data_IF_967617344672
#
_entry.id   IF_967617344672
#
_cell.length_a   1.000
_cell.length_b   1.000
_cell.length_c   1.000
_cell.angle_alpha   90.00
_cell.angle_beta   90.00
_cell.angle_gamma   90.00
#
_symmetry.space_group_name_H-M   'P 1'
#
loop_
_entity.id
_entity.type
_entity.pdbx_description
1 polymer ?
#
# COMPACT_ATOMS: atom_id res chain seq x y z
N UNK A 1 -14.16 -16.97 -7.98
CA UNK A 1 -13.23 -17.14 -9.20
C UNK A 1 -12.42 -16.39 -9.65
N UNK A 2 -11.51 -16.19 -10.10
CA UNK A 2 -10.25 -15.82 -10.49
C UNK A 2 -10.56 -14.80 -12.45
N UNK A 3 -11.41 -14.68 -12.61
CA UNK A 3 -12.20 -14.57 -14.07
C UNK A 3 -12.45 -12.97 -13.98
N UNK A 4 -12.12 -11.82 -13.17
CA UNK A 4 -12.51 -10.46 -12.98
C UNK A 4 -12.45 -9.90 -14.35
N UNK A 5 -11.34 -9.82 -14.84
CA UNK A 5 -11.14 -9.41 -16.74
C UNK A 5 -12.61 -9.46 -17.39
N UNK A 6 -12.85 -10.71 -17.39
CA UNK A 6 -13.67 -11.25 -18.48
C UNK A 6 -15.56 -10.50 -17.48
N UNK A 7 -15.67 -10.92 -16.40
CA UNK A 7 -16.44 -10.14 -16.50
C UNK A 7 -16.57 -8.71 -16.12
N UNK A 8 -15.84 -7.78 -15.85
CA UNK A 8 -15.49 -6.34 -16.32
C UNK A 8 -15.32 -5.86 -17.51
N UNK A 9 -15.02 -6.44 -18.77
CA UNK A 9 -15.15 -6.16 -19.94
C UNK A 9 -16.56 -6.97 -20.49
N UNK A 10 -17.32 -7.78 -19.90
CA UNK A 10 -18.73 -8.23 -20.27
C UNK A 10 -19.76 -6.94 -19.72
N UNK A 11 -19.33 -6.62 -18.58
CA UNK A 11 -19.94 -5.57 -17.87
C UNK A 11 -19.81 -3.94 -18.95
N UNK A 12 -18.51 -3.67 -19.10
CA UNK A 12 -18.21 -2.87 -19.98
C UNK A 12 -19.02 -2.26 -21.26
N UNK A 13 -19.45 -3.50 -22.08
CA UNK A 13 -20.13 -3.53 -23.18
C UNK A 13 -21.21 -3.42 -23.13
N UNK A 14 -22.06 -3.83 -21.66
CA UNK A 14 -23.54 -4.05 -21.45
C UNK A 14 -23.89 -2.79 -20.97
N UNK A 15 -22.80 -1.79 -20.30
CA UNK A 15 -23.39 -0.54 -19.79
C UNK A 15 -23.05 0.62 -20.84
N UNK A 16 -21.92 0.64 -21.26
CA UNK A 16 -21.35 1.22 -22.33
C UNK A 16 -22.02 1.46 -23.47
N UNK A 17 -22.87 0.41 -24.72
CA UNK A 17 -23.22 0.05 -25.48
C UNK A 17 -22.60 0.13 -26.60
N UNK A 18 -21.32 0.88 -26.54
CA UNK A 18 -20.23 1.24 -27.74
C UNK A 18 -20.61 0.06 -29.37
N UNK A 19 -20.74 -1.04 -28.40
CA UNK A 19 -20.94 -2.12 -29.68
C UNK A 19 -22.43 -2.49 -29.40
N UNK A 20 -23.20 -3.41 -30.26
CA UNK A 20 -24.82 -3.88 -29.34
C UNK A 20 -24.23 -4.96 -28.80
N UNK A 21 -24.57 -5.12 -27.90
CA UNK A 21 -24.65 -5.94 -26.77
C UNK A 21 -24.36 -7.49 -27.07
N UNK A 22 -25.34 -8.26 -27.66
CA UNK A 22 -25.68 -9.52 -28.42
C UNK A 22 -24.10 -9.68 -29.13
N UNK A 23 -23.76 -8.57 -30.04
CA UNK A 23 -22.32 -8.94 -31.12
C UNK A 23 -21.53 -8.70 -30.34
N UNK A 24 -21.36 -8.30 -29.14
CA UNK A 24 -20.14 -7.75 -27.93
C UNK A 24 -19.97 -9.91 -27.07
N UNK A 25 -21.24 -10.28 -26.86
CA UNK A 25 -21.05 -11.36 -26.07
C UNK A 25 -20.71 -12.44 -27.33
N UNK A 26 -21.36 -12.45 -28.31
CA UNK A 26 -21.04 -13.14 -29.23
C UNK A 26 -19.52 -13.38 -29.59
N UNK A 27 -18.97 -12.12 -29.55
CA UNK A 27 -17.59 -12.05 -30.39
C UNK A 27 -16.81 -12.71 -28.64
N UNK A 28 -17.17 -11.93 -27.70
CA UNK A 28 -16.17 -12.25 -26.42
C UNK A 28 -16.07 -14.09 -26.52
N UNK A 29 -17.12 -14.44 -26.63
CA UNK A 29 -17.29 -16.07 -26.54
C UNK A 29 -16.46 -16.30 -27.61
N UNK A 30 -16.70 -16.34 -28.82
CA UNK A 30 -15.73 -16.60 -29.93
C UNK A 30 -14.10 -16.65 -29.51
N UNK A 31 -13.61 -15.76 -29.18
CA UNK A 31 -12.84 -15.74 -28.76
C UNK A 31 -12.23 -16.41 -27.66
N UNK A 32 -12.38 -16.66 -27.04
CA UNK A 32 -12.61 -17.50 -25.33
C UNK A 32 -12.22 -18.80 -25.97
N UNK A 33 -13.24 -19.36 -27.05
CA UNK A 33 -13.15 -20.70 -27.80
C UNK A 33 -11.43 -20.58 -28.28
N UNK A 34 -11.04 -19.45 -29.27
CA UNK A 34 -9.92 -19.53 -29.67
C UNK A 34 -8.63 -19.56 -28.52
N UNK A 35 -9.22 -19.12 -27.77
CA UNK A 35 -8.20 -18.66 -26.19
C UNK A 35 -7.75 -19.86 -25.89
N UNK A 36 -8.75 -20.50 -25.44
CA UNK A 36 -8.70 -21.65 -24.37
C UNK A 36 -9.60 -22.77 -24.59
N UNK A 37 -9.93 -23.08 -26.11
CA UNK A 37 -10.25 -24.32 -26.20
C UNK A 37 -9.53 -25.58 -26.38
N UNK A 38 -8.26 -25.44 -26.89
CA UNK A 38 -7.22 -26.22 -26.21
C UNK A 38 -7.06 -26.30 -24.66
N UNK A 39 -7.32 -25.84 -23.70
CA UNK A 39 -7.56 -25.88 -22.17
C UNK A 39 -8.75 -27.46 -21.60
N UNK A 40 -9.74 -27.36 -22.65
CA UNK A 40 -11.15 -28.20 -22.20
C UNK A 40 -12.08 -27.68 -22.21
N UNK A 41 -13.33 -28.06 -22.30
CA UNK A 41 -14.29 -27.40 -22.46
C UNK A 41 -15.15 -26.74 -21.49
N UNK A 42 -14.28 -27.53 -19.63
CA UNK A 42 -14.95 -26.93 -18.45
C UNK A 42 -13.96 -25.39 -18.27
N UNK A 43 -13.30 -24.93 -18.88
CA UNK A 43 -12.08 -23.96 -18.91
C UNK A 43 -13.33 -22.70 -19.99
N UNK A 44 -13.50 -23.67 -21.58
CA UNK A 44 -14.41 -22.15 -21.82
C UNK A 44 -16.07 -22.12 -21.28
N UNK A 45 -16.69 -23.19 -20.23
CA UNK A 45 -17.78 -22.74 -19.90
C UNK A 45 -17.81 -21.93 -18.80
N UNK A 46 -16.87 -22.06 -17.79
CA UNK A 46 -16.65 -20.97 -17.09
C UNK A 46 -16.44 -19.59 -17.31
N UNK A 47 -15.33 -19.28 -18.23
CA UNK A 47 -15.54 -18.22 -19.09
C UNK A 47 -16.63 -17.75 -19.80
N UNK A 48 -17.54 -18.34 -20.46
CA UNK A 48 -18.99 -18.07 -20.58
C UNK A 48 -19.66 -17.55 -19.67
N UNK A 49 -19.88 -18.44 -18.67
CA UNK A 49 -20.48 -18.18 -17.34
C UNK A 49 -19.76 -16.88 -16.83
N UNK A 50 -18.57 -16.11 -17.03
CA UNK A 50 -17.94 -15.28 -16.31
C UNK A 50 -18.68 -13.73 -17.45
N UNK A 51 -18.92 -14.43 -18.84
CA UNK A 51 -19.60 -13.08 -19.71
C UNK A 51 -20.72 -13.03 -19.17
N UNK A 52 -21.61 -13.93 -19.34
CA UNK A 52 -22.93 -14.10 -18.75
C UNK A 52 -23.33 -13.20 -17.73
N UNK A 53 -22.02 -13.43 -16.47
CA UNK A 53 -22.09 -12.61 -15.17
C UNK A 53 -21.95 -11.10 -15.44
N UNK A 54 -21.28 -10.71 -16.28
CA UNK A 54 -21.26 -9.14 -16.89
C UNK A 54 -22.83 -8.25 -16.88
N UNK A 55 -23.21 -9.24 -16.81
CA UNK A 55 -25.26 -8.38 -17.09
C UNK A 55 -25.13 -8.43 -15.13
N UNK A 56 -24.71 -8.96 -14.41
CA UNK A 56 -25.56 -9.25 -12.88
C UNK A 56 -24.51 -7.71 -11.98
N UNK A 57 -24.31 -6.76 -13.03
CA UNK A 57 -24.43 -5.21 -12.09
C UNK A 57 -25.29 -4.65 -11.17
N UNK A 58 -24.80 -4.05 -10.14
CA UNK A 58 -25.77 -2.94 -9.84
C UNK A 58 -25.82 -1.89 -10.02
N UNK A 59 -26.70 -1.01 -9.93
CA UNK A 59 -26.57 0.77 -9.97
C UNK A 59 -26.80 1.14 -8.64
N UNK A 60 -26.02 1.88 -7.69
CA UNK A 60 -26.04 2.84 -7.09
C UNK A 60 -26.61 4.30 -7.59
N UNK A 61 -27.90 4.44 -6.93
CA UNK A 61 -27.62 6.14 -7.12
C UNK A 61 -26.74 7.17 -6.43
N UNK A 62 -26.38 7.77 -7.26
CA UNK A 62 -25.62 8.83 -6.21
C UNK A 62 -26.25 9.94 -6.20
N UNK A 63 -26.48 11.04 -4.65
CA UNK A 63 -26.84 12.23 -3.65
C UNK A 63 -26.79 12.76 -4.70
N UNK A 64 -26.99 13.98 -6.04
CA UNK A 64 -26.82 14.62 -6.29
C UNK A 64 -26.49 16.01 -5.48
N UNK A 65 -27.03 16.09 -4.41
CA UNK A 65 -25.92 16.84 -3.66
C UNK A 65 -24.38 17.11 -3.25
N UNK A 66 -23.80 15.22 -3.69
CA UNK A 66 -22.05 15.00 -3.94
C UNK A 66 -21.40 16.15 -4.58
N UNK A 67 -22.00 16.57 -6.11
CA UNK A 67 -21.58 17.65 -6.82
C UNK A 67 -21.57 19.27 -6.41
N UNK A 68 -21.92 19.37 -5.39
CA UNK A 68 -21.95 20.38 -4.70
C UNK A 68 -21.28 20.39 -3.05
N UNK A 69 -20.68 19.50 -2.84
CA UNK A 69 -19.74 19.16 -1.52
C UNK A 69 -18.83 20.50 -1.72
N UNK A 70 -18.39 21.13 -0.83
CA UNK A 70 -17.15 22.08 -0.60
C UNK A 70 -15.82 21.20 -1.26
N UNK A 71 -15.07 21.90 -1.84
CA UNK A 71 -13.60 21.45 -2.35
C UNK A 71 -12.96 21.31 -0.53
N UNK A 72 -12.10 20.25 -0.86
CA UNK A 72 -11.51 19.97 0.43
C UNK A 72 -10.37 20.90 1.10
N UNK A 73 -10.31 21.60 2.19
CA UNK A 73 -9.67 22.53 2.48
C UNK A 73 -7.82 21.97 2.14
N UNK A 74 -7.14 22.88 1.09
CA UNK A 74 -5.82 22.36 0.60
C UNK A 74 -4.95 22.45 1.78
N UNK A 75 -4.51 21.17 2.32
CA UNK A 75 -3.41 21.67 3.36
C UNK A 75 -2.30 22.07 2.71
N UNK A 76 -2.25 23.06 3.42
CA UNK A 76 -0.67 24.08 3.18
C UNK A 76 0.24 23.42 4.25
N UNK A 77 1.24 22.26 3.63
CA UNK A 77 2.61 21.78 4.26
C UNK A 77 3.60 22.51 4.05
N UNK A 78 4.27 22.72 5.21
CA UNK A 78 5.71 23.24 5.02
C UNK A 78 6.75 21.83 4.75
N UNK A 79 7.13 22.25 3.60
CA UNK A 79 8.35 21.01 2.80
C UNK A 79 8.94 22.04 2.15
N UNK A 80 10.04 21.24 1.96
CA UNK A 80 11.29 22.01 1.03
C UNK A 80 10.66 22.33 -0.39
N UNK A 81 11.48 23.21 -1.22
CA UNK A 81 11.07 23.52 -2.49
C UNK A 81 11.05 22.43 -3.57
N UNK A 82 12.09 21.59 -3.28
CA UNK A 82 12.17 20.37 -3.92
C UNK A 82 10.94 19.81 -3.95
N UNK A 83 10.73 19.30 -2.95
CA UNK A 83 9.14 18.43 -2.90
C UNK A 83 7.90 19.19 -3.54
N UNK A 84 8.11 20.59 -3.07
CA UNK A 84 6.58 21.34 -3.36
C UNK A 84 6.53 21.62 -4.77
N UNK A 85 7.66 21.98 -5.81
CA UNK A 85 8.17 22.05 -7.43
C UNK A 85 7.98 21.51 -8.00
N UNK A 86 8.46 20.12 -7.35
CA UNK A 86 9.35 19.07 -8.67
C UNK A 86 8.56 18.22 -7.88
N UNK A 87 8.70 17.27 -6.87
CA UNK A 87 8.40 16.05 -6.64
C UNK A 87 6.39 15.67 -6.72
N UNK A 88 5.52 17.34 -5.74
CA UNK A 88 4.26 16.70 -6.16
C UNK A 88 3.76 17.20 -7.36
N UNK A 89 4.42 17.87 -8.43
CA UNK A 89 3.56 17.65 -9.88
C UNK A 89 3.96 16.66 -10.37
N UNK A 90 4.97 15.87 -10.02
CA UNK A 90 5.82 14.74 -10.61
C UNK A 90 4.64 13.45 -10.35
N UNK A 91 4.54 13.62 -9.02
CA UNK A 91 3.22 12.82 -7.92
C UNK A 91 1.77 12.66 -8.46
N UNK A 92 1.39 13.90 -8.69
CA UNK A 92 0.44 14.34 -9.16
C UNK A 92 -0.02 14.15 -11.17
N UNK A 93 1.15 13.63 -11.11
CA UNK A 93 1.03 13.23 -13.29
C UNK A 93 0.80 14.70 -13.40
N UNK A 94 1.20 16.09 -13.33
CA UNK A 94 1.64 16.99 -14.29
C UNK A 94 2.66 17.63 -14.28
N UNK A 95 3.84 16.40 -14.09
CA UNK A 95 4.97 16.26 -14.77
C UNK A 95 6.10 17.14 -15.76
N UNK A 96 4.77 17.16 -16.93
CA UNK A 96 4.46 17.69 -18.73
C UNK A 96 4.27 19.44 -18.46
N UNK A 97 3.90 19.57 -17.88
CA UNK A 97 3.41 20.96 -17.20
C UNK A 97 5.20 21.64 -16.54
N UNK A 98 5.89 20.83 -15.75
CA UNK A 98 7.01 21.27 -15.86
C UNK A 98 8.14 22.26 -16.66
N UNK A 99 8.67 23.19 -16.86
CA UNK A 99 9.72 23.64 -17.39
C UNK A 99 10.74 22.86 -17.44
N UNK A 100 11.45 22.59 -18.44
CA UNK A 100 13.09 21.62 -18.27
C UNK A 100 13.85 22.47 -16.95
N UNK A 101 13.85 23.82 -17.33
CA UNK A 101 14.84 24.56 -16.16
C UNK A 101 14.41 23.83 -14.72
N UNK A 102 13.27 23.44 -13.83
CA UNK A 102 12.99 22.81 -13.08
C UNK A 102 13.90 21.30 -12.27
N UNK A 103 14.41 20.54 -13.32
CA UNK A 103 15.31 19.66 -13.55
C UNK A 103 16.31 20.28 -13.09
N UNK A 104 17.25 20.93 -13.01
CA UNK A 104 18.29 21.83 -12.66
C UNK A 104 18.98 21.46 -11.65
N UNK A 105 18.10 20.62 -11.02
CA UNK A 105 19.08 20.45 -9.51
C UNK A 105 19.24 18.83 -9.37
N UNK A 106 18.51 18.43 -10.79
CA UNK A 106 18.81 17.00 -10.60
C UNK A 106 19.36 16.91 -11.98
N UNK A 107 20.33 17.14 -12.73
CA UNK A 107 20.86 17.53 -14.46
C UNK A 107 21.59 16.51 -14.05
N UNK A 108 22.34 16.30 -13.05
CA UNK A 108 23.39 14.68 -13.28
C UNK A 108 22.41 13.26 -13.47
N UNK A 109 21.43 13.39 -13.06
CA UNK A 109 20.08 12.12 -12.49
C UNK A 109 19.81 12.03 -11.37
N UNK A 110 21.03 12.70 -10.19
CA UNK A 110 20.98 11.74 -8.64
C UNK A 110 19.47 12.61 -8.39
N UNK A 111 18.97 12.32 -7.19
CA UNK A 111 17.98 12.54 -6.54
C UNK A 111 18.43 12.74 -4.95
N UNK A 112 17.76 13.82 -4.59
CA UNK A 112 17.52 13.98 -3.17
C UNK A 112 17.05 13.27 -2.36
N UNK A 113 17.72 12.98 -0.96
CA UNK A 113 17.35 11.69 -0.13
C UNK A 113 16.26 11.99 0.64
N UNK A 114 15.41 10.93 1.30
CA UNK A 114 14.83 11.51 2.82
C UNK A 114 13.10 12.08 1.51
N UNK A 115 12.69 11.91 0.41
CA UNK A 115 11.98 12.32 -0.45
C UNK A 115 10.74 11.62 0.09
N UNK A 116 10.38 10.47 0.49
CA UNK A 116 9.70 9.55 1.28
C UNK A 116 8.90 9.77 2.15
N UNK A 117 9.54 10.73 3.07
CA UNK A 117 9.29 11.13 4.32
C UNK A 117 7.73 12.42 3.78
N UNK A 118 7.48 12.85 2.51
CA UNK A 118 6.81 13.54 1.83
C UNK A 118 5.60 12.94 1.57
N UNK A 119 6.22 11.46 0.86
CA UNK A 119 5.24 10.56 0.41
C UNK A 119 4.63 9.22 0.75
N UNK A 120 3.89 9.79 2.28
CA UNK A 120 2.82 8.31 2.61
C UNK A 120 1.34 8.16 2.02
N UNK A 121 2.11 6.82 1.33
CA UNK A 121 0.49 6.26 0.86
C UNK A 121 -0.27 5.30 1.30
N UNK A 122 0.25 4.78 2.41
CA UNK A 122 -0.87 3.88 3.29
C UNK A 122 -1.87 2.94 2.16
N UNK A 123 -0.83 1.89 1.48
CA UNK A 123 -0.78 1.12 0.71
C UNK A 123 -1.64 -0.27 1.05
N UNK A 124 -1.54 -0.57 2.18
CA UNK A 124 -1.40 -1.86 3.15
C UNK A 124 -2.96 -2.10 3.59
N UNK A 125 -3.86 -2.85 3.98
CA UNK A 125 -4.79 -2.81 4.36
C UNK A 125 -4.88 -3.73 5.48
N UNK A 126 -3.68 -4.19 5.88
CA UNK A 126 -3.01 -4.62 7.23
C UNK A 126 -1.32 -4.61 7.02
N UNK A 127 -1.06 -4.13 8.29
CA UNK A 127 0.09 -3.98 8.75
C UNK A 127 0.29 -4.92 10.22
N UNK A 128 2.03 -4.78 10.33
CA UNK A 128 2.35 -5.84 11.61
C UNK A 128 1.67 -4.17 12.83
N UNK A 129 1.08 -4.79 14.10
CA UNK A 129 1.20 -4.40 15.12
C UNK A 129 2.34 -5.03 15.72
N UNK A 130 3.41 -4.38 16.86
CA UNK A 130 4.56 -5.33 17.40
C UNK A 130 4.11 -4.81 18.78
N UNK A 131 4.35 -6.61 19.57
CA UNK A 131 4.23 -6.58 20.72
C UNK A 131 5.66 -6.84 21.22
N UNK A 132 5.83 -5.76 22.27
CA UNK A 132 7.20 -5.98 23.12
C UNK A 132 7.21 -7.19 24.04
N UNK A 133 6.23 -7.74 24.86
CA UNK A 133 6.59 -8.16 25.45
C UNK A 133 7.16 -10.21 24.82
N UNK A 134 6.97 -10.34 23.75
CA UNK A 134 7.35 -11.38 22.67
C UNK A 134 7.74 -10.92 21.99
N UNK A 135 8.86 -9.86 21.87
CA UNK A 135 9.97 -9.60 21.20
C UNK A 135 11.18 -9.89 21.86
N UNK A 136 12.13 -10.83 21.12
CA UNK A 136 13.51 -11.23 21.30
C UNK A 136 14.85 -10.29 21.09
N UNK A 137 14.52 -9.24 20.43
CA UNK A 137 15.33 -8.48 19.60
C UNK A 137 16.25 -9.10 18.82
N UNK A 138 15.71 -9.97 17.82
CA UNK A 138 16.38 -10.76 16.94
C UNK A 138 16.65 -10.21 15.39
N UNK A 139 15.65 -8.80 15.30
CA UNK A 139 15.74 -8.10 14.09
C UNK A 139 15.38 -8.95 12.43
N UNK A 140 15.08 -10.23 12.57
CA UNK A 140 14.56 -10.78 11.36
C UNK A 140 13.39 -9.84 10.65
N UNK A 141 12.80 -9.28 11.48
CA UNK A 141 11.48 -8.55 10.67
C UNK A 141 11.95 -7.14 9.92
N UNK A 142 13.04 -6.58 10.36
CA UNK A 142 13.74 -5.96 9.91
C UNK A 142 14.61 -6.38 8.29
N UNK A 143 15.24 -7.09 8.49
CA UNK A 143 15.92 -7.38 7.38
C UNK A 143 15.03 -8.23 5.99
N UNK A 144 13.86 -8.82 6.30
CA UNK A 144 12.78 -9.44 5.23
C UNK A 144 12.00 -8.17 4.68
N UNK A 145 11.84 -7.16 5.35
CA UNK A 145 11.73 -6.07 4.91
C UNK A 145 12.02 -5.41 3.32
N UNK A 146 10.92 -5.67 2.42
CA UNK A 146 11.50 -5.29 0.85
C UNK A 146 11.35 -3.88 0.97
N UNK A 147 10.61 -2.78 1.75
CA UNK A 147 10.69 -1.33 1.86
C UNK A 147 11.17 -1.07 2.94
N UNK A 148 11.41 -1.44 4.11
CA UNK A 148 12.33 -1.28 4.90
C UNK A 148 11.82 -0.23 5.97
N UNK A 149 10.09 -0.70 5.87
CA UNK A 149 9.30 0.37 6.99
C UNK A 149 9.06 -0.57 8.10
N UNK A 150 9.68 -1.45 8.75
CA UNK A 150 9.91 -2.34 9.91
C UNK A 150 11.70 -2.06 10.48
N UNK A 151 11.77 -1.25 11.60
CA UNK A 151 13.14 -0.91 12.09
C UNK A 151 13.50 -1.06 13.15
N UNK A 152 14.64 -1.15 13.85
CA UNK A 152 14.99 -1.36 15.03
C UNK A 152 15.80 -0.06 15.33
N UNK A 153 15.01 0.43 16.81
CA UNK A 153 15.73 2.03 17.07
C UNK A 153 16.23 1.64 18.54
N UNK A 154 17.11 2.23 19.09
CA UNK A 154 17.66 2.48 20.39
C UNK A 154 17.64 3.61 21.02
N UNK A 155 16.89 3.83 21.82
CA UNK A 155 16.63 5.11 22.71
C UNK A 155 17.26 5.34 23.80
N UNK A 156 17.74 6.44 24.42
CA UNK A 156 18.32 6.93 25.64
C UNK A 156 16.86 7.52 26.18
N UNK A 157 17.52 7.73 28.16
CA UNK A 157 15.98 8.09 28.64
C UNK A 157 15.90 9.83 28.35
N UNK A 158 16.54 10.37 27.22
CA UNK A 158 16.08 11.91 26.86
C UNK A 158 15.24 11.96 25.70
N UNK A 159 15.54 10.57 25.03
CA UNK A 159 14.79 10.45 23.73
C UNK A 159 13.46 10.00 23.98
N UNK A 160 13.20 9.14 25.15
CA UNK A 160 12.24 8.96 25.69
C UNK A 160 11.54 10.09 26.19
N UNK A 161 11.69 11.26 26.46
CA UNK A 161 10.53 12.12 26.92
C UNK A 161 10.15 12.86 26.09
N UNK A 162 8.67 12.32 26.01
CA UNK A 162 7.81 12.37 25.26
C UNK A 162 6.83 11.41 24.31
N UNK A 163 7.65 10.49 24.55
CA UNK A 163 7.28 9.27 23.69
C UNK A 163 5.90 8.49 24.46
N UNK A 164 5.48 8.20 24.05
CA UNK A 164 4.38 7.69 24.68
C UNK A 164 3.96 6.17 24.03
N UNK A 165 5.09 5.20 23.54
CA UNK A 165 5.03 3.88 23.46
C UNK A 165 5.39 3.06 23.88
N UNK A 166 5.23 1.48 23.54
CA UNK A 166 6.28 0.65 24.22
C UNK A 166 7.64 0.33 23.64
N UNK A 167 8.47 0.11 24.60
CA UNK A 167 10.22 0.06 24.69
C UNK A 167 10.53 -1.20 24.70
N UNK A 168 11.55 -1.90 25.02
CA UNK A 168 12.13 -2.54 25.86
C UNK A 168 13.31 -2.63 26.32
N UNK A 169 14.31 -2.55 27.61
CA UNK A 169 15.43 -2.69 27.85
C UNK A 169 16.08 -4.13 26.40
N UNK A 170 17.58 -3.34 26.91
CA UNK A 170 18.39 -3.93 25.43
C UNK A 170 18.89 -5.18 26.35
N UNK A 171 19.14 -5.70 25.35
CA UNK A 171 19.36 -7.60 25.94
C UNK A 171 21.08 -7.51 25.82
N UNK A 172 21.79 -6.70 24.94
CA UNK A 172 23.05 -6.66 24.95
C UNK A 172 23.42 -5.75 23.27
N UNK A 173 24.06 -5.61 22.83
CA UNK A 173 26.24 -5.66 23.73
C UNK A 173 25.81 -5.23 25.05
N UNK A 174 26.96 -5.13 26.13
CA UNK A 174 27.12 -4.39 27.27
C UNK A 174 26.86 -2.93 27.40
N UNK A 175 27.69 -2.65 25.87
CA UNK A 175 27.90 -1.21 25.69
C UNK A 175 26.65 -0.08 25.45
N UNK A 176 25.32 -0.67 25.21
CA UNK A 176 24.26 -0.38 25.27
C UNK A 176 23.11 -0.70 26.44
N UNK A 177 23.86 -0.63 27.58
CA UNK A 177 23.53 -1.17 28.58
C UNK A 177 22.85 -0.14 29.28
N UNK A 178 21.16 0.16 29.43
CA UNK A 178 20.61 1.10 29.99
C UNK A 178 19.70 1.84 29.05
N UNK A 179 19.85 1.54 27.61
CA UNK A 179 18.76 2.14 26.77
C UNK A 179 17.75 1.58 26.57
N UNK A 180 16.81 1.73 25.51
CA UNK A 180 15.68 0.98 25.11
C UNK A 180 15.59 1.07 23.94
N UNK A 181 14.99 -0.57 23.61
CA UNK A 181 14.50 -0.90 22.13
C UNK A 181 13.23 -1.00 22.17
N UNK A 182 12.78 -0.29 20.56
CA UNK A 182 12.26 -0.21 19.52
C UNK A 182 11.75 -1.15 18.44
N UNK A 183 10.88 -1.77 18.42
CA UNK A 183 10.87 -2.08 16.83
C UNK A 183 9.85 -1.18 16.02
N UNK A 184 9.66 -0.37 15.26
CA UNK A 184 9.45 0.48 14.87
C UNK A 184 8.60 0.18 13.45
N UNK A 185 7.60 0.09 13.39
CA UNK A 185 6.68 0.15 11.94
C UNK A 185 6.56 1.36 11.14
N UNK A 186 7.17 1.93 10.06
CA UNK A 186 6.55 2.69 9.33
C UNK A 186 4.73 2.05 8.47
N UNK A 187 3.77 2.43 9.10
CA UNK A 187 2.40 1.80 8.69
C UNK A 187 2.13 2.44 7.32
N UNK A 188 2.66 3.81 7.23
CA UNK A 188 1.92 4.53 5.86
C UNK A 188 2.97 4.02 4.78
N UNK A 189 4.03 3.35 4.91
CA UNK A 189 5.24 3.04 3.81
C UNK A 189 4.89 1.48 3.90
N UNK A 190 4.29 0.89 4.73
CA UNK A 190 4.08 -0.68 4.84
C UNK A 190 3.44 -1.38 3.46
N UNK A 191 3.98 -2.02 3.01
CA UNK A 191 3.17 -3.00 1.79
C UNK A 191 2.36 -3.93 1.78
N UNK A 192 1.52 -4.39 3.23
CA UNK A 192 1.14 -5.37 4.04
C UNK A 192 1.52 -6.37 3.39
N UNK A 193 2.56 -7.15 3.34
CA UNK A 193 3.33 -8.41 2.80
C UNK A 193 3.48 -9.63 3.41
N UNK A 194 3.24 -9.20 4.77
CA UNK A 194 3.45 -10.38 5.99
C UNK A 194 4.89 -10.85 6.08
N UNK A 195 5.37 -10.52 5.36
CA UNK A 195 7.08 -11.30 5.72
C UNK A 195 7.65 -11.26 6.78
N UNK A 196 7.27 -10.08 7.42
CA UNK A 196 8.34 -9.84 9.05
C UNK A 196 7.47 -10.64 9.97
N UNK A 197 5.80 -11.08 10.11
CA UNK A 197 5.12 -11.85 10.79
C UNK A 197 5.52 -12.71 10.33
N UNK A 198 5.60 -13.48 9.28
CA UNK A 198 6.47 -15.06 9.46
C UNK A 198 7.13 -15.39 9.86
N UNK A 199 8.62 -14.63 9.67
CA UNK A 199 9.71 -14.96 9.72
C UNK A 199 9.94 -15.00 11.55
N UNK A 200 8.87 -14.18 12.22
CA UNK A 200 9.26 -14.16 13.67
C UNK A 200 8.93 -15.24 14.56
N UNK A 201 10.08 -15.46 15.43
CA UNK A 201 10.20 -16.73 15.80
C UNK A 201 9.33 -15.90 17.36
N UNK A 202 9.19 -15.49 17.80
CA UNK A 202 8.88 -14.64 18.79
C UNK A 202 9.20 -15.27 20.05
N UNK A 203 8.53 -14.47 21.31
CA UNK A 203 9.17 -15.75 22.55
C UNK A 203 8.67 -16.88 23.10
N UNK A 204 9.29 -17.78 23.21
CA UNK A 204 8.72 -19.20 23.32
C UNK A 204 7.44 -19.70 22.54
N UNK A 205 7.45 -19.51 21.13
CA UNK A 205 6.52 -19.54 19.79
C UNK A 205 5.51 -18.31 19.71
N UNK A 206 5.43 -17.36 20.80
CA UNK A 206 4.26 -16.55 20.46
C UNK A 206 4.82 -15.26 19.68
N UNK A 207 4.58 -15.21 18.84
CA UNK A 207 5.10 -14.37 17.81
C UNK A 207 4.89 -12.65 18.06
N UNK A 208 6.17 -11.84 18.39
CA UNK A 208 5.36 -10.59 18.59
C UNK A 208 5.10 -9.73 17.47
N UNK A 209 4.86 -10.02 16.58
CA UNK A 209 4.23 -9.25 15.47
C UNK A 209 2.91 -9.88 14.56
N UNK A 210 1.93 -9.18 14.78
CA UNK A 210 0.47 -9.36 14.19
C UNK A 210 0.32 -8.47 13.31
N UNK A 211 -0.47 -9.09 12.09
CA UNK A 211 -0.93 -8.49 11.20
C UNK A 211 -2.84 -8.28 11.66
N UNK A 212 -3.11 -6.51 11.67
CA UNK A 212 -3.88 -5.91 11.78
C UNK A 212 -4.48 -4.69 11.00
N UNK A 213 -5.56 -4.71 10.86
CA UNK A 213 -6.33 -3.23 9.77
C UNK A 213 -5.32 -1.89 10.03
N UNK A 214 -4.92 -1.23 8.81
CA UNK A 214 -3.94 0.02 9.19
C UNK A 214 -4.72 0.77 9.85
N UNK A 215 -5.91 1.19 9.52
CA UNK A 215 -6.81 2.30 10.49
C UNK A 215 -6.60 2.03 11.60
N UNK A 216 -6.43 1.19 12.46
CA UNK A 216 -6.24 0.74 13.90
C UNK A 216 -4.90 1.40 14.58
N UNK A 217 -3.73 1.35 13.88
CA UNK A 217 -2.15 1.28 13.78
C UNK A 217 -1.58 2.77 13.16
N UNK A 218 -2.71 3.90 12.47
CA UNK A 218 -2.51 4.91 12.23
C UNK A 218 -1.58 6.08 13.13
N UNK A 219 -1.71 5.80 14.16
CA UNK A 219 -0.66 6.52 15.57
C UNK A 219 0.70 6.31 15.76
N UNK A 220 1.02 5.15 14.65
CA UNK A 220 2.31 4.32 15.03
C UNK A 220 3.35 5.47 14.01
N UNK A 221 2.69 6.21 12.84
CA UNK A 221 3.13 7.32 11.63
C UNK A 221 3.39 8.36 12.72
N UNK A 222 3.05 8.77 13.95
CA UNK A 222 3.69 9.91 14.41
C UNK A 222 4.86 9.33 15.44
N UNK A 223 5.35 7.87 15.33
CA UNK A 223 6.20 7.85 16.10
C UNK A 223 7.53 7.07 15.01
N UNK A 224 7.30 7.35 14.00
CA UNK A 224 8.23 7.52 12.93
C UNK A 224 8.83 8.32 12.56
#
# INVERSE_FOLDING_TARGET
GNRTNTILQSAFFRITEVIPVDLAVEQMKKFIVKSYGKKGEDVVNKNYQAVDRGGEYKTLAVDPAWANLPEDEKIVREEPAFISDLVRPINAQNGDLLPVSAFKVSADGTWQQGTAAYEKRGVAAFVPTWNSENCIQCNKCSFVCPHASIRPFVLDDEELKGFDAATLEIKAPATLKGMHFRMQVDVMDCLGCGNCVDVCPGMRGNKALTMVPLEGEMAEDANW
#
